data_IF_836305310534
#
_entry.id   IF_836305310534
#
_cell.length_a   1.000
_cell.length_b   1.000
_cell.length_c   1.000
_cell.angle_alpha   90.00
_cell.angle_beta   90.00
_cell.angle_gamma   90.00
#
_symmetry.space_group_name_H-M   'P 1'
#
loop_
_entity.id
_entity.type
_entity.pdbx_description
1 polymer ?
#
# COMPACT_ATOMS: atom_id res chain seq x y z
N UNK A 1 -8.98 -7.51 32.22
CA UNK A 1 -9.79 -5.97 30.82
C UNK A 1 -9.42 -6.60 29.68
N UNK A 2 -10.21 -7.07 28.57
CA UNK A 2 -9.64 -7.05 27.08
C UNK A 2 -10.09 -5.72 26.71
N UNK A 3 -8.72 -5.29 26.09
CA UNK A 3 -8.49 -3.57 25.61
C UNK A 3 -9.11 -4.13 23.58
N UNK A 4 -10.18 -3.02 23.90
CA UNK A 4 -10.94 -3.32 21.90
C UNK A 4 -10.09 -3.93 21.50
N UNK A 5 -10.27 -5.29 20.90
CA UNK A 5 -9.33 -5.17 19.63
C UNK A 5 -9.07 -3.98 18.50
N UNK A 6 -8.20 -2.84 18.62
CA UNK A 6 -8.25 -2.48 17.25
C UNK A 6 -7.85 -3.45 16.48
N UNK A 7 -7.96 -3.13 15.43
CA UNK A 7 -8.25 -4.12 14.28
C UNK A 7 -7.19 -3.54 13.48
N UNK A 8 -6.50 -4.08 13.53
CA UNK A 8 -5.47 -3.30 12.32
C UNK A 8 -6.20 -2.76 10.91
N UNK A 9 -6.00 -1.88 10.46
CA UNK A 9 -6.16 -1.19 9.35
C UNK A 9 -5.60 -1.45 7.87
N UNK A 10 -6.48 -1.63 7.05
CA UNK A 10 -5.99 -2.08 5.68
C UNK A 10 -6.25 -1.39 4.32
N UNK A 11 -5.66 -0.09 4.38
CA UNK A 11 -5.84 0.79 3.04
C UNK A 11 -4.92 0.04 1.92
N UNK A 12 -6.35 -0.34 0.39
CA UNK A 12 -6.05 -0.69 -0.83
C UNK A 12 -5.82 0.71 -1.93
N UNK A 13 -4.79 0.72 -2.90
CA UNK A 13 -4.87 1.57 -3.51
C UNK A 13 -4.32 0.84 -4.81
N UNK A 14 -5.78 1.33 -6.11
CA UNK A 14 -5.34 0.61 -7.46
C UNK A 14 -5.29 1.51 -8.09
N UNK A 15 -3.99 1.39 -8.81
CA UNK A 15 -3.54 2.21 -10.22
C UNK A 15 -3.29 1.63 -11.49
N UNK A 16 -4.12 2.41 -12.37
CA UNK A 16 -3.27 2.47 -13.73
C UNK A 16 -2.68 3.20 -14.36
N UNK A 17 -1.32 2.44 -14.94
CA UNK A 17 -0.13 3.06 -14.92
C UNK A 17 -0.15 3.20 -16.69
N UNK A 18 0.55 4.54 -16.63
CA UNK A 18 0.92 4.19 -18.03
C UNK A 18 1.52 3.74 -18.86
N UNK A 19 1.29 3.03 -20.21
CA UNK A 19 1.61 1.95 -20.90
C UNK A 19 2.99 2.67 -21.33
N UNK A 20 4.21 1.55 -20.45
CA UNK A 20 5.70 1.54 -20.58
C UNK A 20 6.23 2.38 -19.45
N UNK A 21 5.38 3.09 -18.70
CA UNK A 21 6.06 3.64 -17.83
C UNK A 21 6.23 2.88 -16.16
N UNK A 22 5.83 1.41 -16.34
CA UNK A 22 5.54 0.38 -15.13
C UNK A 22 6.58 0.27 -14.08
N UNK A 23 7.91 0.74 -14.90
CA UNK A 23 9.18 0.17 -14.19
C UNK A 23 9.51 1.42 -13.31
N UNK A 24 8.98 2.67 -14.17
CA UNK A 24 9.46 4.21 -13.17
C UNK A 24 8.55 4.23 -12.03
N UNK A 25 6.78 3.71 -12.24
CA UNK A 25 5.91 3.69 -10.99
C UNK A 25 6.24 3.04 -9.55
N UNK A 26 6.64 1.63 -10.49
CA UNK A 26 6.96 0.44 -9.78
C UNK A 26 8.20 0.58 -8.62
N UNK A 27 9.60 1.68 -9.31
CA UNK A 27 10.64 2.29 -8.50
C UNK A 27 9.91 3.55 -7.33
N UNK A 28 8.97 4.77 -7.86
CA UNK A 28 8.36 5.34 -7.32
C UNK A 28 7.85 5.02 -5.95
N UNK A 29 6.86 3.98 -6.36
CA UNK A 29 6.03 2.76 -5.04
C UNK A 29 6.87 2.24 -4.32
N UNK A 30 8.37 1.62 -4.20
CA UNK A 30 9.18 1.41 -3.57
C UNK A 30 9.93 2.30 -2.38
N UNK A 31 10.12 3.64 -3.16
CA UNK A 31 10.39 4.37 -2.45
C UNK A 31 9.52 5.38 -1.39
N UNK A 32 8.32 5.45 -2.04
CA UNK A 32 6.84 5.93 -1.11
C UNK A 32 7.23 4.80 -0.33
N UNK A 33 6.54 4.20 -0.04
CA UNK A 33 6.78 3.08 0.38
C UNK A 33 7.79 2.59 1.60
N UNK A 34 8.76 2.76 1.28
CA UNK A 34 10.11 2.68 2.38
C UNK A 34 9.91 4.25 3.15
N UNK A 35 9.86 5.37 2.65
CA UNK A 35 9.38 6.50 3.34
C UNK A 35 8.42 5.95 4.31
N UNK A 36 6.96 6.13 3.80
CA UNK A 36 5.76 5.87 4.63
C UNK A 36 6.42 4.76 6.23
N UNK A 37 7.36 3.57 5.47
CA UNK A 37 7.57 3.14 7.19
C UNK A 37 8.13 3.75 7.68
N UNK A 38 8.31 4.81 8.27
CA UNK A 38 8.90 5.54 9.04
C UNK A 38 7.22 6.58 9.85
N UNK A 39 6.25 6.28 9.39
CA UNK A 39 5.12 6.90 10.29
C UNK A 39 4.85 5.72 11.12
N UNK A 40 4.28 6.80 12.27
CA UNK A 40 3.63 5.73 13.28
C UNK A 40 2.75 4.46 12.79
N UNK A 41 2.08 3.52 13.45
CA UNK A 41 1.97 2.42 12.98
C UNK A 41 1.57 1.98 11.79
N UNK A 42 2.71 2.19 11.04
CA UNK A 42 3.28 1.41 9.99
C UNK A 42 3.18 0.08 10.24
N UNK A 43 2.43 -0.98 9.65
CA UNK A 43 2.39 -2.33 9.83
C UNK A 43 2.81 -2.89 8.57
N UNK A 44 3.34 -2.17 7.43
CA UNK A 44 4.02 -2.84 6.60
C UNK A 44 3.06 -2.29 5.17
N UNK A 45 3.37 -2.63 3.60
CA UNK A 45 2.60 -2.66 2.36
C UNK A 45 3.36 -3.79 1.58
N UNK A 46 2.10 -4.05 0.64
CA UNK A 46 2.77 -4.81 -0.60
C UNK A 46 1.95 -4.66 -1.35
N UNK A 47 3.05 -4.77 -3.25
CA UNK A 47 2.56 -4.20 -4.14
C UNK A 47 2.37 -5.45 -4.73
N UNK A 48 0.73 -5.65 -5.35
CA UNK A 48 1.09 -6.73 -6.49
C UNK A 48 1.23 -5.88 -7.84
N UNK A 49 1.22 -6.87 -8.80
CA UNK A 49 1.53 -5.87 -10.10
C UNK A 49 0.04 -6.51 -10.93
N UNK A 50 -0.16 -5.92 -12.27
CA UNK A 50 -1.13 -6.43 -12.19
C UNK A 50 -1.53 -7.64 -13.24
N UNK A 51 -2.76 -8.51 -12.80
CA UNK A 51 -2.30 -9.74 -12.95
C UNK A 51 -2.47 -10.34 -14.38
N UNK A 52 -2.72 -9.66 -15.24
CA UNK A 52 -3.36 -9.80 -16.95
C UNK A 52 -3.38 -8.90 -17.70
N UNK A 53 -2.89 -8.25 -18.70
CA UNK A 53 -3.28 -7.49 -19.71
C UNK A 53 -4.70 -6.85 -19.59
N UNK A 54 -5.67 -7.52 -19.33
CA UNK A 54 -6.93 -7.62 -18.87
C UNK A 54 -7.64 -6.60 -17.35
N UNK A 55 -6.91 -6.89 -16.48
CA UNK A 55 -6.58 -6.49 -15.10
C UNK A 55 -5.01 -5.44 -15.46
N UNK A 56 -4.65 -4.72 -16.14
CA UNK A 56 -4.02 -3.72 -15.78
C UNK A 56 -3.84 -2.85 -14.78
N UNK A 57 -4.28 -3.24 -13.35
CA UNK A 57 -4.32 -2.86 -12.37
C UNK A 57 -3.12 -2.84 -11.53
N UNK A 58 -2.38 -2.35 -10.70
CA UNK A 58 -0.96 -2.26 -9.49
C UNK A 58 -2.45 -2.34 -8.43
N UNK A 59 -1.89 -2.80 -7.78
CA UNK A 59 -3.07 -2.86 -6.36
C UNK A 59 -1.51 -2.71 -5.05
N UNK A 60 -1.80 -1.53 -4.52
CA UNK A 60 -0.50 -1.93 -3.13
C UNK A 60 -1.54 -1.37 -2.00
N UNK A 61 -1.51 -2.53 -1.09
CA UNK A 61 -1.59 -2.66 0.15
C UNK A 61 -0.99 -2.65 1.09
N UNK A 62 -1.25 -1.35 1.89
CA UNK A 62 -1.15 -0.74 3.27
C UNK A 62 -1.48 -1.30 4.81
N UNK A 63 -1.04 -1.80 5.45
CA UNK A 63 -1.36 -1.87 7.25
C UNK A 63 -0.94 -0.93 8.09
N UNK A 64 -1.67 -1.10 9.13
CA UNK A 64 -1.58 0.49 10.23
C UNK A 64 -2.33 -0.31 11.21
N UNK A 65 -1.68 0.09 11.95
CA UNK A 65 -2.15 0.10 13.86
C UNK A 65 -3.83 -0.21 13.88
N UNK A 66 -4.16 1.15 13.32
CA UNK A 66 -5.33 1.83 13.78
C UNK A 66 -5.88 2.78 12.49
N UNK A 67 -7.12 3.97 12.63
CA UNK A 67 -7.16 4.97 11.84
C UNK A 67 -6.46 5.98 12.04
N UNK A 68 -6.24 5.94 13.51
CA UNK A 68 -5.92 7.58 14.25
C UNK A 68 -4.00 7.53 12.96
N UNK A 69 -3.35 6.35 13.19
CA UNK A 69 -2.34 6.40 13.05
C UNK A 69 -2.32 6.43 11.54
N UNK A 70 -3.08 6.58 10.71
CA UNK A 70 -3.01 6.89 9.42
C UNK A 70 -2.61 8.40 8.72
N UNK A 71 -2.59 9.24 9.65
CA UNK A 71 -2.72 10.42 9.22
C UNK A 71 -1.22 10.83 8.79
#
# INVERSE_FOLDING_TARGET
MSTPQETALTVVVSRRVIKGKESEFEKLSTEMTQRASTFPGYLGATMFRPASPEDPEYRIAFKFHDRETLT
#
